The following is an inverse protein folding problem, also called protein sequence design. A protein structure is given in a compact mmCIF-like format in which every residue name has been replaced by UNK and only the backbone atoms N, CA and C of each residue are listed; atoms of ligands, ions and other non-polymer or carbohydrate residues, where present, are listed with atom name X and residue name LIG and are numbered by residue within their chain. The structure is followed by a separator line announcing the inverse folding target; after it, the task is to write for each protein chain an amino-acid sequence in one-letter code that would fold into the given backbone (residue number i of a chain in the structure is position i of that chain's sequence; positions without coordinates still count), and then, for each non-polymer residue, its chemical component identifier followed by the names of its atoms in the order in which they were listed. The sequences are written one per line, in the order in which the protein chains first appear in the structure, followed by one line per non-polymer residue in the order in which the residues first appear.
data_IF_623522570182
#
_entry.id   IF_623522570182
#
_cell.length_a   1.000
_cell.length_b   1.000
_cell.length_c   1.000
_cell.angle_alpha   90.00
_cell.angle_beta   90.00
_cell.angle_gamma   90.00
#
_symmetry.space_group_name_H-M   'P 1'
#
loop_
_entity.id
_entity.type
_entity.pdbx_description
1 polymer ?
#
# COMPACT_ATOMS: atom_id res chain seq x y z
N UNK A 1 25.20 -0.23 5.64
CA UNK A 1 23.50 0.03 5.79
C UNK A 1 23.27 -1.06 7.33
N UNK A 2 23.38 -0.65 8.41
CA UNK A 2 23.00 -1.31 9.80
C UNK A 2 21.17 -2.02 9.63
N UNK A 3 21.40 -2.85 9.33
CA UNK A 3 19.70 -3.46 9.55
C UNK A 3 19.65 -3.64 10.95
N UNK A 4 18.39 -3.36 11.16
CA UNK A 4 17.90 -2.95 12.32
C UNK A 4 17.82 -4.50 12.72
N UNK A 5 18.09 -5.67 13.99
CA UNK A 5 17.62 -6.75 14.08
C UNK A 5 16.11 -7.24 14.48
N UNK A 6 15.78 -6.30 14.77
CA UNK A 6 14.05 -6.26 15.01
C UNK A 6 13.62 -6.57 14.06
N UNK A 7 13.49 -6.17 12.59
CA UNK A 7 12.98 -5.87 11.35
C UNK A 7 12.25 -7.71 11.08
N UNK A 8 12.79 -9.20 11.15
CA UNK A 8 12.34 -10.23 11.30
C UNK A 8 11.57 -10.70 12.92
N UNK A 9 11.71 -9.79 13.62
CA UNK A 9 11.34 -10.40 14.82
C UNK A 9 10.09 -10.95 14.96
N UNK A 10 9.68 -12.21 15.44
CA UNK A 10 8.47 -12.58 15.39
C UNK A 10 7.41 -12.04 16.68
N UNK A 11 8.56 -11.12 17.61
CA UNK A 11 7.91 -10.22 18.79
C UNK A 11 7.40 -9.09 18.57
N UNK A 12 7.06 -8.76 16.92
CA UNK A 12 7.21 -7.20 16.68
C UNK A 12 5.94 -6.31 17.94
N UNK A 13 5.47 -6.88 18.14
CA UNK A 13 4.03 -6.38 19.44
C UNK A 13 4.79 -5.89 20.27
N UNK A 14 6.02 -6.78 20.83
CA UNK A 14 6.60 -6.54 22.23
C UNK A 14 7.63 -5.68 22.29
N UNK A 15 8.10 -5.28 21.06
CA UNK A 15 8.70 -3.38 21.13
C UNK A 15 8.00 -2.55 20.76
N UNK A 16 6.72 -2.22 21.15
CA UNK A 16 5.49 -1.74 21.19
C UNK A 16 4.54 -1.31 22.28
N UNK A 17 5.57 -1.76 23.45
CA UNK A 17 4.89 -2.15 24.71
C UNK A 17 3.90 -0.73 25.11
N UNK A 18 4.23 0.09 25.09
CA UNK A 18 4.01 1.92 25.36
C UNK A 18 2.29 1.98 24.19
N UNK A 19 2.44 1.69 22.89
CA UNK A 19 1.02 1.75 22.14
C UNK A 19 -0.11 0.50 22.78
N UNK A 20 0.77 -1.01 23.16
CA UNK A 20 -0.07 -1.66 24.25
C UNK A 20 -0.65 -0.95 25.70
N UNK A 21 0.08 -0.32 26.47
CA UNK A 21 -0.25 0.12 27.14
C UNK A 21 -1.00 1.36 27.71
N UNK A 22 -0.86 2.70 26.28
CA UNK A 22 -1.58 3.71 25.96
C UNK A 22 -3.41 3.06 25.66
N UNK A 23 -3.50 1.46 25.09
CA UNK A 23 -4.50 0.97 24.27
C UNK A 23 -5.22 0.60 25.28
N UNK A 24 -4.46 0.11 26.98
CA UNK A 24 -5.18 -0.49 28.18
C UNK A 24 -5.51 0.79 28.73
N UNK A 25 -5.23 1.59 29.17
CA UNK A 25 -5.58 2.91 29.22
C UNK A 25 -6.94 3.79 28.41
N UNK A 26 -7.09 3.20 27.57
CA UNK A 26 -8.62 3.87 26.84
C UNK A 26 -8.17 4.98 26.12
N UNK A 27 -6.65 5.24 25.82
CA UNK A 27 -6.24 5.78 25.15
C UNK A 27 -6.09 5.38 23.09
N UNK A 28 -5.94 6.59 22.44
CA UNK A 28 -5.91 6.14 20.79
C UNK A 28 -4.83 6.54 20.17
N UNK A 29 -3.71 5.30 20.67
CA UNK A 29 -2.49 5.36 19.90
C UNK A 29 -1.97 5.57 18.86
N UNK A 30 -1.63 6.07 18.27
CA UNK A 30 -1.37 6.29 16.56
C UNK A 30 -0.95 5.03 16.02
N UNK A 31 -1.38 5.11 14.71
CA UNK A 31 -1.11 3.64 14.49
C UNK A 31 0.78 3.95 13.62
N UNK A 32 1.32 2.69 13.95
CA UNK A 32 2.73 2.57 13.66
C UNK A 32 2.88 2.32 11.86
N UNK A 33 2.10 2.03 11.36
CA UNK A 33 1.90 1.65 9.69
C UNK A 33 0.49 1.60 9.85
N UNK A 34 0.59 2.20 7.68
CA UNK A 34 -0.63 2.31 7.64
C UNK A 34 -0.76 1.55 6.43
N UNK A 35 -1.47 1.06 5.71
CA UNK A 35 -1.65 0.26 4.69
C UNK A 35 -2.69 1.20 3.53
N UNK A 36 -2.01 1.28 2.36
CA UNK A 36 -3.07 2.45 1.46
C UNK A 36 -3.09 1.36 0.39
N UNK A 37 -4.43 1.46 -0.12
CA UNK A 37 -4.84 0.68 -1.85
C UNK A 37 -4.96 2.16 -2.09
N UNK A 38 -3.86 2.50 -3.10
CA UNK A 38 -4.50 3.60 -4.00
C UNK A 38 -4.92 3.40 -5.67
N UNK A 39 -5.23 1.87 -5.90
CA UNK A 39 -5.72 1.58 -7.05
C UNK A 39 -6.15 0.27 -6.79
N UNK A 40 -7.84 0.19 -7.09
CA UNK A 40 -8.24 -1.44 -7.51
C UNK A 40 -8.35 -2.10 -8.65
N UNK A 41 -7.84 -1.36 -9.98
CA UNK A 41 -6.91 -1.49 -10.93
C UNK A 41 -5.62 -2.59 -11.02
N UNK A 42 -6.01 -3.95 -11.41
CA UNK A 42 -4.47 -4.30 -11.88
C UNK A 42 -4.35 -4.87 -13.17
N UNK A 43 -3.40 -4.62 -13.90
CA UNK A 43 -2.74 -5.72 -15.24
C UNK A 43 -2.68 -6.96 -15.09
N UNK A 44 -2.86 -7.69 -14.07
CA UNK A 44 -3.20 -9.32 -13.63
C UNK A 44 -4.81 -9.82 -13.64
N UNK A 45 -5.16 -10.53 -13.87
CA UNK A 45 -5.96 -11.32 -13.73
C UNK A 45 -5.24 -12.98 -13.27
N UNK A 46 -5.01 -12.80 -11.90
CA UNK A 46 -4.30 -14.33 -11.03
C UNK A 46 -6.01 -15.02 -10.94
N UNK A 47 -5.73 -16.46 -11.00
CA UNK A 47 -7.44 -17.13 -10.40
C UNK A 47 -7.35 -17.46 -9.21
N UNK A 48 -6.45 -17.03 -8.57
CA UNK A 48 -6.38 -17.56 -7.16
C UNK A 48 -7.18 -15.98 -6.42
N UNK A 49 -6.62 -14.77 -6.68
CA UNK A 49 -6.25 -13.43 -6.13
C UNK A 49 -7.69 -13.38 -5.72
N UNK A 50 -7.58 -13.01 -4.62
CA UNK A 50 -9.25 -12.79 -3.39
C UNK A 50 -9.45 -11.86 -3.58
N UNK A 51 -9.22 -10.68 -4.06
CA UNK A 51 -9.81 -9.28 -4.47
C UNK A 51 -10.66 -9.27 -6.00
N UNK A 52 -10.25 -10.52 -6.70
CA UNK A 52 -11.24 -10.90 -7.77
C UNK A 52 -12.16 -12.08 -7.88
N UNK A 53 -12.62 -12.39 -6.52
CA UNK A 53 -13.57 -13.74 -6.59
C UNK A 53 -14.79 -12.85 -6.39
N UNK A 54 -15.72 -14.00 -7.23
CA UNK A 54 -16.86 -13.47 -6.90
C UNK A 54 -17.52 -13.61 -5.19
N UNK A 55 -18.28 -12.01 -5.24
CA UNK A 55 -19.13 -11.90 -4.08
C UNK A 55 -17.60 -11.04 -3.09
N UNK A 56 -16.85 -10.87 -3.68
CA UNK A 56 -15.72 -9.73 -2.98
C UNK A 56 -16.35 -8.10 -2.89
N UNK A 57 -16.47 -7.67 -1.66
CA UNK A 57 -17.42 -6.75 -1.45
C UNK A 57 -16.69 -5.79 -2.79
N UNK A 58 -15.58 -5.14 -2.71
CA UNK A 58 -15.02 -3.94 -3.70
C UNK A 58 -15.51 -4.19 -4.84
N UNK A 59 -15.80 -5.30 -5.16
CA UNK A 59 -15.88 -5.54 -6.66
C UNK A 59 -17.53 -5.12 -6.97
N UNK A 60 -18.86 -5.04 -6.33
CA UNK A 60 -19.92 -5.07 -5.93
C UNK A 60 -19.92 -3.20 -5.85
N UNK A 61 -19.13 -2.60 -5.17
CA UNK A 61 -19.43 -0.77 -5.36
C UNK A 61 -18.79 -0.27 -6.88
N UNK A 62 -18.21 -1.19 -7.69
CA UNK A 62 -17.59 -0.33 -9.00
C UNK A 62 -18.22 -0.71 -10.10
N UNK A 63 -19.53 -1.49 -10.10
CA UNK A 63 -20.67 -1.96 -10.79
C UNK A 63 -20.45 -3.09 -11.34
N UNK A 64 -21.10 -3.81 -12.52
CA UNK A 64 -21.36 -5.22 -12.73
C UNK A 64 -20.33 -5.95 -13.09
N UNK A 65 -20.22 -6.95 -12.40
CA UNK A 65 -18.65 -7.97 -12.80
C UNK A 65 -18.10 -7.97 -14.16
N UNK A 66 -17.57 -7.69 -15.04
CA UNK A 66 -17.04 -8.50 -16.05
C UNK A 66 -15.85 -8.54 -16.01
N UNK A 67 -15.44 -10.06 -16.25
CA UNK A 67 -13.71 -9.79 -15.73
C UNK A 67 -12.85 -9.50 -16.93
N UNK A 68 -13.65 -9.23 -18.02
CA UNK A 68 -12.67 -9.19 -19.84
C UNK A 68 -12.66 -7.55 -19.41
N UNK A 69 -13.94 -6.45 -19.07
CA UNK A 69 -14.13 -5.39 -18.85
C UNK A 69 -13.06 -4.75 -17.52
N UNK A 70 -13.35 -5.21 -16.66
CA UNK A 70 -12.16 -5.09 -15.74
C UNK A 70 -10.85 -5.11 -15.89
N UNK A 71 -10.33 -5.89 -16.92
CA UNK A 71 -8.62 -5.66 -17.51
C UNK A 71 -8.57 -4.03 -18.28
N UNK A 72 -9.97 -3.57 -18.86
CA UNK A 72 -9.67 -2.96 -19.62
C UNK A 72 -9.61 -1.24 -19.06
N UNK A 73 -11.16 -1.64 -17.96
CA UNK A 73 -11.76 -0.40 -17.31
C UNK A 73 -10.88 0.53 -16.70
N UNK A 74 -10.27 1.67 -17.60
CA UNK A 74 -10.12 2.85 -16.81
C UNK A 74 -10.89 3.60 -16.25
N UNK A 75 -11.88 3.25 -15.49
CA UNK A 75 -12.77 3.65 -14.53
C UNK A 75 -11.83 4.56 -13.37
N UNK A 76 -12.22 5.84 -13.28
CA UNK A 76 -11.03 6.59 -12.66
C UNK A 76 -11.41 6.31 -11.28
N UNK A 77 -12.53 5.75 -11.16
CA UNK A 77 -13.40 5.76 -9.40
C UNK A 77 -12.80 4.37 -8.81
N UNK A 78 -11.81 3.54 -9.64
CA UNK A 78 -11.10 2.61 -9.13
C UNK A 78 -9.34 2.79 -8.75
N UNK A 79 -9.36 4.11 -8.52
CA UNK A 79 -7.98 4.75 -7.92
C UNK A 79 -8.74 6.09 -6.89
N UNK A 80 -7.88 5.94 -5.61
CA UNK A 80 -7.58 7.37 -5.26
C UNK A 80 -7.01 8.36 -5.99
N UNK A 81 -7.72 9.68 -6.41
CA UNK A 81 -7.23 10.73 -7.13
C UNK A 81 -6.18 11.11 -6.25
N UNK A 82 -4.56 11.33 -7.37
CA UNK A 82 -3.51 12.16 -7.01
C UNK A 82 -3.81 12.77 -5.50
N UNK A 83 -4.55 13.93 -5.59
CA UNK A 83 -4.84 14.73 -4.32
C UNK A 83 -4.79 14.38 -3.40
N UNK A 84 -5.94 13.42 -3.40
CA UNK A 84 -6.42 12.67 -2.09
C UNK A 84 -5.51 12.09 -1.44
N UNK A 85 -4.38 11.13 -2.76
CA UNK A 85 -3.48 10.23 -1.73
C UNK A 85 -2.62 11.67 -1.05
N UNK A 86 -2.21 12.66 -1.65
CA UNK A 86 -1.22 13.62 -0.98
C UNK A 86 -1.79 14.03 0.37
N UNK A 87 -3.10 14.07 0.75
CA UNK A 87 -3.84 14.83 1.47
C UNK A 87 -3.58 13.38 2.49
N UNK A 88 -3.66 12.05 2.47
CA UNK A 88 -3.37 11.64 2.97
C UNK A 88 -2.36 11.05 3.84
N UNK A 89 -0.93 11.14 2.94
CA UNK A 89 -0.07 11.13 2.92
C UNK A 89 0.59 12.07 4.33
N UNK A 90 -0.07 13.19 3.95
CA UNK A 90 0.10 14.42 4.65
C UNK A 90 -0.40 14.28 6.20
N UNK A 91 -1.43 14.03 6.40
CA UNK A 91 -2.36 13.47 7.71
C UNK A 91 -1.85 12.52 8.34
N UNK A 92 -1.34 11.31 7.15
CA UNK A 92 -0.18 10.10 8.05
C UNK A 92 0.54 10.51 8.53
N UNK A 93 1.35 11.53 8.14
CA UNK A 93 3.11 12.04 8.67
C UNK A 93 2.44 13.31 9.17
N UNK A 94 1.64 13.85 9.81
CA UNK A 94 1.05 15.01 10.72
C UNK A 94 0.95 14.34 12.20
N UNK A 95 0.08 13.06 11.92
CA UNK A 95 -0.12 12.10 13.02
C UNK A 95 1.14 11.66 13.39
N UNK A 96 2.02 11.55 12.82
CA UNK A 96 3.17 10.54 13.33
C UNK A 96 3.34 9.36 12.90
N UNK A 97 2.67 8.61 11.59
CA UNK A 97 2.59 7.52 11.44
C UNK A 97 4.07 7.12 10.75
N UNK A 98 5.02 5.64 11.30
CA UNK A 98 6.17 5.34 10.27
C UNK A 98 6.45 5.07 9.26
N UNK A 99 5.63 4.07 9.22
CA UNK A 99 5.56 3.50 7.73
C UNK A 99 4.62 3.77 6.97
N UNK A 100 4.48 3.37 6.06
CA UNK A 100 3.11 3.38 4.62
C UNK A 100 3.54 2.09 3.88
N UNK A 101 3.08 1.27 3.88
CA UNK A 101 2.64 0.23 2.49
C UNK A 101 1.87 0.60 1.67
N UNK A 102 2.03 0.34 0.88
CA UNK A 102 1.65 0.65 -0.98
C UNK A 102 0.93 -0.70 -0.84
N UNK A 103 -0.23 -1.43 -1.02
CA UNK A 103 -0.76 -2.58 -1.43
C UNK A 103 -2.04 -2.75 -2.63
N UNK A 104 -2.29 -4.14 -2.28
CA UNK A 104 -3.35 -3.77 -3.61
C UNK A 104 -4.90 -4.22 -2.84
N UNK A 105 -5.61 -3.93 -3.34
CA UNK A 105 -7.15 -4.29 -3.86
C UNK A 105 -6.21 -4.63 -5.42
N UNK A 106 -6.20 -3.62 -6.14
CA UNK A 106 -5.23 -4.20 -7.43
C UNK A 106 -3.54 -4.25 -7.81
N UNK A 107 -2.96 -3.44 -8.21
CA UNK A 107 -1.59 -3.28 -8.69
C UNK A 107 -1.28 -1.57 -8.21
N UNK A 108 -0.36 -1.69 -7.46
CA UNK A 108 -0.50 -0.21 -6.73
C UNK A 108 0.47 0.79 -8.42
N UNK A 109 1.33 0.03 -9.00
CA UNK A 109 2.11 0.90 -9.79
C UNK A 109 1.29 0.90 -10.77
N UNK A 110 0.05 0.58 -11.07
CA UNK A 110 -0.70 0.89 -12.12
C UNK A 110 -1.25 2.39 -12.24
N UNK A 111 -1.68 2.60 -10.89
CA UNK A 111 -1.65 4.34 -10.91
C UNK A 111 -0.86 5.32 -11.24
N UNK A 112 -1.26 6.00 -12.10
CA UNK A 112 -0.66 6.84 -12.88
C UNK A 112 0.65 7.66 -12.49
N UNK A 113 0.15 8.05 -11.05
CA UNK A 113 1.07 8.77 -10.14
C UNK A 113 1.72 8.07 -8.80
N UNK A 114 1.83 6.70 -9.35
CA UNK A 114 2.36 6.22 -8.14
C UNK A 114 3.98 6.33 -7.59
N UNK A 115 4.67 6.80 -8.80
CA UNK A 115 5.99 7.10 -8.48
C UNK A 115 6.20 8.38 -7.72
N UNK A 116 5.51 9.65 -7.90
CA UNK A 116 5.39 10.80 -7.26
C UNK A 116 4.73 10.40 -5.60
N UNK A 117 3.86 9.30 -5.48
CA UNK A 117 3.49 8.78 -3.94
C UNK A 117 4.50 8.50 -3.20
N UNK A 118 5.18 7.57 -3.89
CA UNK A 118 6.47 6.90 -3.18
C UNK A 118 7.58 8.20 -2.68
N UNK A 119 7.59 8.46 -3.54
CA UNK A 119 8.89 9.78 -3.48
C UNK A 119 8.06 10.39 -2.11
N UNK A 120 6.68 11.22 -2.54
CA UNK A 120 6.32 12.34 -1.42
C UNK A 120 6.43 11.56 -0.06
N UNK A 121 5.97 10.03 0.01
CA UNK A 121 5.89 8.83 1.28
C UNK A 121 7.73 9.57 1.68
N UNK A 122 8.69 9.21 1.18
CA UNK A 122 10.15 9.05 1.66
C UNK A 122 10.21 10.95 1.74
N UNK A 123 9.80 11.74 1.24
CA UNK A 123 9.90 13.06 1.82
C UNK A 123 9.51 13.53 2.91
N UNK A 124 8.16 12.57 3.57
CA UNK A 124 7.92 12.96 4.82
C UNK A 124 8.27 12.63 5.60
N UNK A 125 9.50 11.84 5.65
CA UNK A 125 10.18 10.69 6.28
C UNK A 125 9.76 9.63 7.04
N UNK A 126 8.94 8.92 6.26
CA UNK A 126 7.73 7.54 6.46
C UNK A 126 8.65 6.51 5.58
N UNK A 127 8.49 5.01 6.60
CA UNK A 127 9.38 4.45 6.10
C UNK A 127 8.35 3.76 4.74
N UNK A 128 9.04 3.65 3.30
CA UNK A 128 8.27 3.65 2.28
C UNK A 128 8.52 1.74 2.51
N UNK A 129 6.98 1.25 1.91
CA UNK A 129 7.28 -0.57 2.13
C UNK A 129 6.00 -0.81 0.51
N UNK A 130 6.18 -1.62 -0.51
CA UNK A 130 5.63 -1.87 -1.84
C UNK A 130 5.20 -3.38 -1.62
N UNK A 131 4.19 -3.76 -1.91
CA UNK A 131 3.71 -5.05 -2.24
C UNK A 131 3.49 -4.93 -3.81
N UNK A 132 3.86 -5.60 -4.64
CA UNK A 132 3.75 -5.15 -6.13
C UNK A 132 3.70 -6.63 -6.92
N UNK A 133 3.48 -7.17 -8.25
CA UNK A 133 3.76 -7.80 -9.26
C UNK A 133 4.37 -7.61 -9.84
N UNK A 134 5.15 -6.82 -9.60
CA UNK A 134 6.90 -6.39 -10.51
C UNK A 134 6.34 -6.08 -11.85
N UNK A 135 5.46 -5.97 -12.37
CA UNK A 135 5.34 -6.25 -14.19
C UNK A 135 5.53 -4.25 -14.54
N UNK A 136 5.12 -3.43 -13.67
CA UNK A 136 5.07 -1.75 -14.46
C UNK A 136 6.50 -1.53 -13.27
N UNK A 137 7.53 -1.96 -13.41
CA UNK A 137 8.26 -0.65 -13.12
C UNK A 137 9.17 0.43 -13.98
N UNK A 138 8.92 1.34 -13.60
CA UNK A 138 9.06 2.47 -14.83
C UNK A 138 10.20 3.20 -14.34
N UNK A 139 10.89 4.03 -15.32
CA UNK A 139 12.11 4.68 -15.12
C UNK A 139 11.88 5.29 -13.87
N UNK A 140 13.21 5.43 -12.75
CA UNK A 140 13.17 6.04 -11.54
C UNK A 140 12.72 5.49 -10.74
N UNK A 141 11.67 4.50 -10.64
CA UNK A 141 10.86 3.79 -9.43
C UNK A 141 11.88 2.98 -8.59
N UNK A 142 12.42 1.74 -9.75
CA UNK A 142 13.80 1.30 -8.52
C UNK A 142 14.44 1.72 -7.65
N UNK A 143 14.77 3.37 -8.05
CA UNK A 143 15.84 3.90 -7.45
C UNK A 143 15.45 4.54 -6.09
N UNK A 144 13.77 4.86 -6.58
CA UNK A 144 12.95 5.52 -5.08
C UNK A 144 12.74 3.78 -3.98
N UNK A 145 12.57 2.90 -4.52
CA UNK A 145 12.12 1.86 -3.83
C UNK A 145 13.35 1.15 -3.07
N UNK A 146 14.56 1.27 -4.22
CA UNK A 146 15.85 1.15 -3.20
C UNK A 146 16.39 1.86 -1.81
N UNK A 147 15.70 3.09 -2.10
CA UNK A 147 15.36 3.94 -0.50
C UNK A 147 14.37 3.48 0.67
N UNK A 148 13.28 2.70 0.06
CA UNK A 148 11.98 2.18 0.92
C UNK A 148 13.10 0.87 1.88
N UNK A 149 11.98 0.86 2.64
CA UNK A 149 12.06 -0.06 3.95
C UNK A 149 12.18 -1.61 3.51
N UNK A 150 11.10 -2.02 2.87
CA UNK A 150 11.21 -3.21 2.10
C UNK A 150 10.00 -3.31 0.59
N UNK A 151 10.15 -4.31 -0.39
CA UNK A 151 9.51 -4.26 -1.59
C UNK A 151 9.32 -5.79 -1.34
N UNK A 152 8.05 -6.37 -1.17
CA UNK A 152 7.36 -7.83 -2.02
C UNK A 152 7.07 -7.88 -3.30
N UNK A 153 7.77 -8.44 -4.20
CA UNK A 153 7.33 -9.22 -5.39
C UNK A 153 6.36 -10.36 -5.04
N UNK A 154 5.24 -10.46 -5.47
CA UNK A 154 4.61 -11.38 -5.85
C UNK A 154 5.00 -12.12 -7.09
N UNK A 155 5.33 -13.23 -7.26
CA UNK A 155 5.54 -14.11 -8.00
C UNK A 155 4.92 -15.62 -7.96
N UNK A 156 3.97 -15.60 -8.81
CA UNK A 156 2.80 -16.13 -8.49
C UNK A 156 2.88 -17.55 -9.85
N UNK A 157 3.83 -18.34 -9.98
CA UNK A 157 4.09 -19.16 -11.35
C UNK A 157 2.82 -20.18 -11.65
#
# INVERSE_FOLDING_TARGET
MKTDPNVYSPYKGAHHMDKIQQFKKGEQPIPLQVQLIIADLCNHNCSFCAYRMEGYTSNKNFGEWDAVKQMINNNPNRMIPYEKCIEILDDCAEMGVKALQFTGGGEPTVHPKHKELFQHTLDKGMDLALVTNGTVMREGVPEILAQGKWVRFSVDA
#
